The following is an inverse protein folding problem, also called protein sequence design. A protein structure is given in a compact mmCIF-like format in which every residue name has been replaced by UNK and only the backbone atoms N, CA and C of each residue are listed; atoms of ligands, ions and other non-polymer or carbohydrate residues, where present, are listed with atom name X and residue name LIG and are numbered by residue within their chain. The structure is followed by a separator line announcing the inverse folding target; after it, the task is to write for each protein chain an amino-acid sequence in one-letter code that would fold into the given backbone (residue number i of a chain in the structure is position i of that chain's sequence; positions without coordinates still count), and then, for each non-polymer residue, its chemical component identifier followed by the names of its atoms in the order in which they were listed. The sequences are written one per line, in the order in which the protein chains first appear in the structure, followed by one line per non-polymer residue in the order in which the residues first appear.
data_IF_072997453571
#
_entry.id   IF_072997453571
#
_cell.length_a   1.000
_cell.length_b   1.000
_cell.length_c   1.000
_cell.angle_alpha   90.00
_cell.angle_beta   90.00
_cell.angle_gamma   90.00
#
_symmetry.space_group_name_H-M   'P 1'
#
loop_
_entity.id
_entity.type
_entity.pdbx_description
1 polymer ?
#
# COMPACT_ATOMS: atom_id res chain seq x y z
N UNK A 1 1.63 11.59 2.73
CA UNK A 1 0.75 11.85 3.23
C UNK A 1 0.48 11.54 4.94
N UNK A 2 0.17 12.58 5.58
CA UNK A 2 -0.42 12.31 7.09
C UNK A 2 -1.17 11.29 7.63
N UNK A 3 -1.08 9.86 8.02
CA UNK A 3 -1.95 8.93 8.74
C UNK A 3 -3.10 10.10 9.18
N UNK A 4 -3.15 10.81 9.85
CA UNK A 4 -4.75 11.45 10.39
C UNK A 4 -5.18 12.12 9.27
N UNK A 5 -4.12 12.99 8.32
CA UNK A 5 -5.11 13.73 7.13
C UNK A 5 -6.25 13.12 6.44
N UNK A 6 -5.18 11.42 5.95
CA UNK A 6 -6.30 10.79 5.43
C UNK A 6 -8.03 10.44 6.28
N UNK A 7 -7.35 10.39 7.92
CA UNK A 7 -8.87 10.10 8.57
C UNK A 7 -9.77 11.15 8.45
N UNK A 8 -9.08 11.99 8.28
CA UNK A 8 -9.52 13.71 8.64
C UNK A 8 -10.69 13.67 7.10
N UNK A 9 -9.70 13.86 5.84
CA UNK A 9 -10.34 13.60 4.40
C UNK A 9 -11.40 12.60 4.17
N UNK A 10 -11.05 11.29 4.91
CA UNK A 10 -12.49 10.74 4.87
C UNK A 10 -13.73 10.86 5.14
N UNK A 11 -13.81 11.25 6.86
CA UNK A 11 -14.66 11.50 7.77
C UNK A 11 -15.12 12.89 6.62
N UNK A 12 -14.51 13.67 6.28
CA UNK A 12 -15.01 14.62 5.20
C UNK A 12 -15.97 13.99 4.11
N UNK A 13 -15.37 13.13 3.42
CA UNK A 13 -16.35 12.74 2.29
C UNK A 13 -17.33 12.05 2.85
N UNK A 14 -17.33 11.56 3.63
CA UNK A 14 -18.66 10.45 4.58
C UNK A 14 -19.49 11.11 5.00
N UNK A 15 -19.19 12.38 5.83
CA UNK A 15 -19.73 13.87 6.30
C UNK A 15 -20.88 14.34 4.62
N UNK A 16 -20.01 14.44 3.96
CA UNK A 16 -20.60 15.27 2.33
C UNK A 16 -21.54 14.31 1.45
N UNK A 17 -21.43 13.23 1.81
CA UNK A 17 -22.30 11.96 1.25
C UNK A 17 -23.72 11.66 1.98
N UNK A 18 -23.21 11.76 3.14
CA UNK A 18 -24.20 11.24 4.59
C UNK A 18 -25.76 11.76 4.22
N UNK A 19 -26.29 10.30 4.39
CA UNK A 19 -28.00 10.81 4.09
C UNK A 19 -28.30 10.34 5.38
N UNK A 20 -29.04 10.84 6.55
CA UNK A 20 -29.82 10.71 7.32
C UNK A 20 -31.25 10.38 7.42
N UNK A 21 -31.68 8.92 7.11
CA UNK A 21 -33.04 7.97 7.32
C UNK A 21 -34.36 9.11 7.96
N UNK A 22 -33.26 9.15 9.35
CA UNK A 22 -34.02 9.34 10.64
C UNK A 22 -33.38 10.44 11.65
N UNK A 23 -34.43 11.74 10.91
CA UNK A 23 -34.12 13.11 11.59
C UNK A 23 -34.10 13.09 13.41
N UNK A 24 -34.56 12.63 13.70
CA UNK A 24 -34.34 12.05 15.51
C UNK A 24 -32.77 12.08 15.80
N UNK A 25 -31.95 11.61 14.74
CA UNK A 25 -30.23 11.41 15.28
C UNK A 25 -29.52 12.73 14.78
N UNK A 26 -29.99 13.63 14.22
CA UNK A 26 -29.36 14.62 13.78
C UNK A 26 -28.27 15.41 14.50
N UNK A 27 -28.47 15.23 15.94
CA UNK A 27 -27.62 16.00 17.01
C UNK A 27 -26.19 14.99 16.57
N UNK A 28 -26.60 13.64 16.26
CA UNK A 28 -25.38 12.84 16.64
C UNK A 28 -24.38 13.21 15.54
N UNK A 29 -25.20 13.32 14.49
CA UNK A 29 -24.11 14.09 12.61
C UNK A 29 -23.68 15.32 13.08
N UNK A 30 -24.35 16.04 13.81
CA UNK A 30 -23.60 17.33 13.94
C UNK A 30 -22.46 17.28 14.73
N UNK A 31 -22.38 16.51 16.37
CA UNK A 31 -21.46 15.83 17.19
C UNK A 31 -20.24 15.53 15.92
N UNK A 32 -20.79 14.03 15.31
CA UNK A 32 -19.75 13.89 14.72
C UNK A 32 -18.73 15.45 13.27
N UNK A 33 -19.64 15.95 13.25
CA UNK A 33 -19.24 17.08 11.97
C UNK A 33 -18.52 18.24 13.02
N UNK A 34 -18.93 18.69 14.51
CA UNK A 34 -18.24 19.28 15.43
C UNK A 34 -16.46 18.73 15.62
N UNK A 35 -16.14 17.36 15.98
CA UNK A 35 -15.30 16.50 15.81
C UNK A 35 -14.57 16.55 14.88
N UNK A 36 -14.97 16.52 13.87
CA UNK A 36 -14.08 16.91 12.44
C UNK A 36 -13.46 18.49 12.77
N UNK A 37 -14.41 19.56 13.13
CA UNK A 37 -13.44 20.71 12.95
C UNK A 37 -12.57 20.64 14.13
N UNK A 38 -12.62 20.02 15.44
CA UNK A 38 -11.56 19.57 15.92
C UNK A 38 -10.64 19.18 15.54
N UNK A 39 -10.55 17.57 15.19
CA UNK A 39 -9.59 17.01 14.40
C UNK A 39 -8.84 17.94 13.41
N UNK A 40 -9.91 18.92 12.68
CA UNK A 40 -8.66 19.31 11.44
C UNK A 40 -7.35 20.41 12.11
N UNK A 41 -8.47 21.11 13.90
CA UNK A 41 -7.84 22.22 14.03
C UNK A 41 -6.39 21.23 15.12
N UNK A 42 -6.65 20.70 15.83
CA UNK A 42 -5.55 19.46 16.38
C UNK A 42 -3.89 19.12 15.74
N UNK A 43 -5.07 18.54 14.31
CA UNK A 43 -3.83 18.47 13.04
C UNK A 43 -3.43 20.09 12.80
N UNK A 44 -4.19 21.00 12.30
CA UNK A 44 -3.16 22.41 12.12
C UNK A 44 -2.30 23.12 13.06
N UNK A 45 -2.12 22.61 14.52
CA UNK A 45 -1.15 22.82 15.42
C UNK A 45 -0.06 22.01 15.56
N UNK A 46 -0.30 20.77 14.75
CA UNK A 46 0.56 19.86 15.11
C UNK A 46 0.74 18.46 16.29
N UNK A 47 -0.82 18.81 16.82
CA UNK A 47 -1.03 17.81 17.50
C UNK A 47 -1.86 16.63 16.99
N UNK A 48 -0.70 15.51 16.40
CA UNK A 48 -1.28 14.01 15.44
C UNK A 48 -2.05 13.08 16.52
N UNK A 49 -1.68 13.15 17.56
CA UNK A 49 -2.32 11.87 19.08
C UNK A 49 -3.90 12.21 19.10
N UNK A 50 -3.92 13.89 19.47
CA UNK A 50 -5.37 14.40 19.89
C UNK A 50 -6.27 14.35 18.41
N UNK A 51 -5.75 14.91 17.64
CA UNK A 51 -6.64 14.44 16.06
C UNK A 51 -6.49 12.97 15.86
N UNK A 52 -6.23 12.45 16.02
CA UNK A 52 -6.45 11.00 15.82
C UNK A 52 -7.56 10.52 16.45
N UNK A 53 -7.51 10.55 17.75
CA UNK A 53 -8.68 10.09 18.53
C UNK A 53 -9.44 11.02 18.25
N UNK A 54 -9.64 12.02 18.19
CA UNK A 54 -11.14 13.23 17.59
C UNK A 54 -11.57 12.91 16.39
N UNK A 55 -10.80 12.31 15.38
CA UNK A 55 -11.03 11.75 14.20
C UNK A 55 -11.90 10.59 14.53
N UNK A 56 -11.22 9.51 14.91
CA UNK A 56 -11.72 8.62 15.32
C UNK A 56 -13.18 8.03 16.00
N UNK A 57 -12.81 9.16 17.15
CA UNK A 57 -14.51 9.25 17.65
C UNK A 57 -15.77 9.76 16.97
N UNK A 58 -15.77 10.56 15.65
CA UNK A 58 -16.59 11.32 14.53
C UNK A 58 -16.92 9.83 13.77
N UNK A 59 -15.85 8.86 13.12
CA UNK A 59 -16.22 7.79 12.53
C UNK A 59 -16.81 6.80 13.37
N UNK A 60 -16.67 6.56 14.66
CA UNK A 60 -17.72 5.96 15.60
C UNK A 60 -18.71 6.11 15.73
N UNK A 61 -19.21 7.47 15.53
CA UNK A 61 -20.39 7.84 15.43
C UNK A 61 -20.88 7.20 14.46
N UNK A 62 -20.69 8.08 13.30
CA UNK A 62 -21.55 7.68 12.24
C UNK A 62 -21.59 6.16 11.88
N UNK A 63 -20.36 5.28 12.12
CA UNK A 63 -20.73 4.00 12.30
C UNK A 63 -21.50 3.37 12.39
N UNK A 64 -22.06 4.14 14.29
CA UNK A 64 -22.86 3.33 14.83
C UNK A 64 -24.25 3.76 14.08
N UNK A 65 -24.32 5.02 13.35
CA UNK A 65 -25.92 5.09 12.70
C UNK A 65 -25.73 4.62 11.30
N UNK A 66 -24.61 4.01 11.37
CA UNK A 66 -25.17 3.31 9.28
C UNK A 66 -25.39 1.87 10.59
N UNK A 67 -25.04 0.98 11.33
CA UNK A 67 -25.36 0.22 12.19
C UNK A 67 -26.57 0.04 12.29
N UNK A 68 -27.00 0.45 12.92
CA UNK A 68 -28.67 0.71 13.01
C UNK A 68 -29.33 0.88 12.31
N UNK A 69 -29.27 1.37 10.93
CA UNK A 69 -29.86 1.61 9.90
C UNK A 69 -30.52 2.86 9.36
N UNK A 70 -29.69 3.88 10.37
CA UNK A 70 -30.31 5.22 10.23
C UNK A 70 -29.85 6.37 9.64
N UNK A 71 -28.41 6.03 8.99
CA UNK A 71 -27.72 6.68 8.10
C UNK A 71 -27.19 5.57 6.90
N UNK A 72 -26.97 6.68 5.81
CA UNK A 72 -26.08 6.04 4.74
C UNK A 72 -25.02 7.15 3.96
N UNK A 73 -23.78 6.26 4.14
CA UNK A 73 -22.76 6.71 3.59
C UNK A 73 -21.38 5.67 3.54
N UNK A 74 -20.05 6.46 2.35
CA UNK A 74 -19.73 5.42 1.72
C UNK A 74 -18.17 5.64 2.52
N UNK A 75 -17.76 4.95 3.18
CA UNK A 75 -16.42 4.44 3.48
C UNK A 75 -15.39 5.24 2.24
N UNK A 76 -14.06 5.49 1.78
CA UNK A 76 -13.40 4.91 0.77
C UNK A 76 -12.17 4.62 1.59
N UNK A 77 -11.39 3.76 0.78
CA UNK A 77 -10.40 3.07 1.15
C UNK A 77 -9.40 4.18 1.78
N UNK A 78 -8.16 4.05 2.17
CA UNK A 78 -7.01 5.34 1.81
C UNK A 78 -6.18 5.63 0.73
N UNK A 79 -6.15 4.86 -0.14
CA UNK A 79 -6.06 4.75 -1.53
C UNK A 79 -6.96 5.73 -2.09
N UNK A 80 -8.65 5.67 -2.04
CA UNK A 80 -9.11 6.67 -3.12
C UNK A 80 -9.25 8.03 -1.88
N UNK A 81 -8.94 8.44 -0.88
CA UNK A 81 -9.48 9.25 -0.36
C UNK A 81 -8.15 10.02 -0.69
N UNK A 82 -6.56 9.43 -1.08
CA UNK A 82 -5.19 10.20 -1.34
C UNK A 82 -5.15 10.95 -2.96
N UNK A 83 -6.22 10.41 -3.49
CA UNK A 83 -6.44 10.21 -4.89
C UNK A 83 -5.03 9.56 -5.52
N UNK A 84 -4.72 8.49 -4.36
CA UNK A 84 -3.25 8.15 -4.57
C UNK A 84 -3.06 7.40 -5.77
N UNK A 85 -1.61 7.71 -6.55
CA UNK A 85 -1.46 7.02 -7.66
C UNK A 85 -0.58 5.55 -7.21
N UNK A 86 -1.24 4.31 -7.70
CA UNK A 86 -1.32 3.83 -7.75
C UNK A 86 0.14 3.33 -8.14
N UNK A 87 0.63 2.22 -6.50
CA UNK A 87 2.63 2.26 -7.02
C UNK A 87 2.56 0.74 -7.19
N UNK A 88 3.17 0.25 -8.46
CA UNK A 88 3.47 -0.95 -8.40
C UNK A 88 4.79 -1.36 -7.93
N UNK A 89 4.74 -2.27 -6.84
CA UNK A 89 6.52 -2.78 -6.74
C UNK A 89 6.60 -4.30 -7.04
N UNK A 90 7.61 -4.61 -7.78
CA UNK A 90 7.97 -6.23 -8.06
C UNK A 90 9.09 -6.34 -7.77
N UNK A 91 9.13 -8.21 -7.13
CA UNK A 91 10.08 -8.58 -6.22
C UNK A 91 9.66 -10.34 -6.26
N UNK A 92 10.74 -10.75 -6.16
CA UNK A 92 10.87 -12.26 -5.26
C UNK A 92 10.40 -12.35 -4.31
N UNK A 93 10.27 -11.25 -3.13
CA UNK A 93 10.04 -11.50 -1.82
C UNK A 93 9.72 -13.02 -0.93
N UNK A 94 10.99 -13.88 -1.37
CA UNK A 94 11.42 -14.47 -0.60
C UNK A 94 11.03 -15.07 0.67
N UNK A 95 12.14 -14.18 1.18
CA UNK A 95 12.69 -14.93 2.60
C UNK A 95 12.25 -12.99 3.12
N UNK A 96 11.22 -12.18 3.72
CA UNK A 96 11.11 -10.90 4.11
C UNK A 96 12.15 -10.93 5.00
N UNK A 97 13.36 -8.89 4.64
CA UNK A 97 13.84 -8.72 5.52
C UNK A 97 13.54 -7.25 5.90
N UNK A 98 14.58 -6.60 6.65
CA UNK A 98 14.62 -5.20 7.01
C UNK A 98 14.47 -3.90 5.25
N UNK A 99 15.55 -5.14 4.53
CA UNK A 99 15.36 -4.37 2.84
C UNK A 99 14.27 -3.92 2.49
N UNK A 100 13.56 -5.27 2.50
CA UNK A 100 12.21 -5.19 1.61
C UNK A 100 11.35 -4.20 2.28
N UNK A 101 10.96 -4.28 3.82
CA UNK A 101 10.74 -3.47 4.65
C UNK A 101 10.34 -1.38 4.22
N UNK A 102 11.90 -1.46 3.96
CA UNK A 102 12.23 0.26 3.64
C UNK A 102 11.74 -0.26 2.25
N UNK A 103 11.99 -0.95 1.49
CA UNK A 103 11.49 -0.76 -0.12
C UNK A 103 10.21 -0.33 0.08
N UNK A 104 8.76 -1.76 0.74
CA UNK A 104 7.63 -1.22 0.33
C UNK A 104 7.61 0.03 1.14
N UNK A 105 8.31 0.26 2.49
CA UNK A 105 7.81 1.64 3.12
C UNK A 105 7.56 3.29 2.08
N UNK A 106 8.76 2.91 1.17
CA UNK A 106 8.85 3.69 0.31
C UNK A 106 7.02 3.77 -0.72
N UNK A 107 7.40 2.70 -1.16
CA UNK A 107 6.01 2.74 -2.41
C UNK A 107 4.88 3.36 -1.48
N UNK A 108 4.66 2.35 0.16
CA UNK A 108 3.44 3.17 0.81
C UNK A 108 3.82 5.02 1.08
N UNK A 109 4.72 5.42 1.04
CA UNK A 109 4.81 6.64 1.32
C UNK A 109 4.45 7.23 -0.13
N UNK A 110 4.47 7.11 -1.36
CA UNK A 110 3.84 7.47 -2.49
C UNK A 110 2.46 7.29 -3.00
N UNK A 111 1.64 5.87 -2.30
CA UNK A 111 0.46 5.84 -2.78
C UNK A 111 0.15 4.51 -2.55
N UNK A 112 -0.86 3.79 -3.04
CA UNK A 112 -1.50 2.43 -2.99
C UNK A 112 -0.90 1.64 -3.68
N UNK A 113 0.09 0.70 -2.60
CA UNK A 113 0.81 -0.21 -2.94
C UNK A 113 -0.02 -1.70 -3.51
N UNK A 114 0.51 -1.60 -4.80
CA UNK A 114 0.45 -2.94 -5.40
C UNK A 114 1.53 -4.03 -5.23
N UNK A 115 1.63 -4.92 -4.46
CA UNK A 115 2.75 -5.85 -4.75
C UNK A 115 2.91 -6.91 -5.65
N UNK A 116 3.97 -7.03 -6.62
CA UNK A 116 3.79 -7.64 -7.69
C UNK A 116 4.41 -8.93 -7.31
N UNK A 117 4.24 -10.34 -7.04
CA UNK A 117 5.28 -11.46 -6.65
C UNK A 117 5.51 -12.44 -7.86
N UNK A 118 6.56 -12.32 -8.59
CA UNK A 118 7.07 -12.88 -9.42
C UNK A 118 6.94 -14.27 -9.35
N UNK A 119 6.29 -15.37 -10.65
CA UNK A 119 6.64 -16.33 -10.67
C UNK A 119 7.90 -17.32 -10.31
N UNK A 120 7.60 -18.44 -9.94
CA UNK A 120 8.38 -18.94 -9.23
C UNK A 120 9.65 -19.37 -10.49
N UNK A 121 9.14 -19.66 -12.03
CA UNK A 121 10.40 -19.76 -13.22
C UNK A 121 11.02 -18.55 -12.79
N UNK A 122 10.11 -17.57 -13.15
CA UNK A 122 10.71 -16.01 -13.96
C UNK A 122 11.61 -15.51 -12.36
N UNK A 123 11.35 -15.92 -10.91
CA UNK A 123 12.32 -15.79 -9.85
C UNK A 123 13.65 -16.68 -9.91
N UNK A 124 13.68 -17.63 -9.77
CA UNK A 124 14.84 -19.19 -10.36
C UNK A 124 15.57 -18.62 -11.39
N UNK A 125 15.25 -18.32 -12.66
CA UNK A 125 15.70 -17.76 -13.79
C UNK A 125 16.43 -16.48 -13.56
N UNK A 126 16.21 -15.70 -12.79
CA UNK A 126 16.71 -14.52 -12.58
C UNK A 126 18.06 -14.33 -11.66
N UNK A 127 17.19 -15.00 -10.57
CA UNK A 127 18.45 -15.58 -9.03
C UNK A 127 19.16 -16.92 -9.80
N UNK A 128 19.21 -17.55 -10.72
CA UNK A 128 19.96 -18.89 -10.87
C UNK A 128 20.08 -19.58 -9.94
N UNK A 129 18.82 -20.16 -9.48
CA UNK A 129 18.97 -20.98 -8.15
C UNK A 129 17.23 -21.18 -8.05
N UNK A 130 17.23 -22.40 -7.51
CA UNK A 130 15.54 -22.71 -6.50
C UNK A 130 15.58 -22.00 -5.74
N UNK A 131 14.13 -22.15 -5.66
CA UNK A 131 13.75 -21.21 -4.51
C UNK A 131 13.09 -22.26 -3.55
N UNK A 132 13.54 -21.81 -2.35
CA UNK A 132 13.18 -22.24 -0.86
C UNK A 132 11.30 -22.30 -0.59
N UNK A 133 11.00 -20.66 -1.02
CA UNK A 133 9.21 -21.07 -0.74
C UNK A 133 8.51 -20.61 -1.90
N UNK A 134 7.46 -21.24 -1.81
CA UNK A 134 6.76 -21.19 -3.15
C UNK A 134 5.85 -19.83 -3.61
N UNK A 135 5.59 -19.73 -4.82
CA UNK A 135 4.71 -18.13 -5.01
C UNK A 135 3.97 -17.95 -3.76
N UNK A 136 3.08 -19.05 -3.80
CA UNK A 136 1.83 -18.56 -3.08
C UNK A 136 2.04 -18.42 -1.50
N UNK A 137 3.18 -19.16 -1.16
CA UNK A 137 3.20 -18.83 0.47
C UNK A 137 3.67 -17.55 0.57
N UNK A 138 4.70 -17.05 -0.81
CA UNK A 138 5.28 -15.59 -0.59
C UNK A 138 4.43 -14.74 -0.44
N UNK A 139 3.26 -14.53 -1.41
CA UNK A 139 2.16 -13.82 -1.51
C UNK A 139 1.75 -13.57 -0.45
N UNK A 140 1.36 -14.64 -0.11
CA UNK A 140 -0.20 -14.40 1.80
C UNK A 140 0.47 -14.42 2.71
N UNK A 141 2.68 -14.30 2.92
CA UNK A 141 3.08 -13.65 3.89
C UNK A 141 3.09 -12.40 3.39
N UNK A 142 3.41 -11.57 2.55
CA UNK A 142 3.82 -10.47 1.48
C UNK A 142 2.36 -9.40 1.96
N UNK A 143 0.83 -10.01 2.04
CA UNK A 143 -0.43 -9.77 1.86
C UNK A 143 -0.85 -9.63 3.49
N UNK A 144 -0.07 -9.61 3.90
CA UNK A 144 -0.60 -9.42 5.19
C UNK A 144 0.66 -7.84 6.41
N UNK A 145 1.87 -7.99 4.90
CA UNK A 145 2.57 -6.59 5.63
C UNK A 145 1.67 -5.51 5.74
N UNK A 146 1.64 -4.37 6.39
CA UNK A 146 0.97 -3.12 6.98
C UNK A 146 1.54 -2.37 5.21
N UNK A 147 2.54 -2.39 4.65
CA UNK A 147 3.13 -1.24 3.48
C UNK A 147 2.23 -1.81 2.41
N UNK A 148 1.61 -2.67 2.53
CA UNK A 148 1.32 -3.21 1.28
C UNK A 148 -0.39 -3.66 1.36
N UNK A 149 -1.10 -2.69 -0.24
CA UNK A 149 -2.41 -3.16 0.16
C UNK A 149 -3.02 -3.53 -0.41
N UNK A 150 -2.44 -4.34 -1.90
CA UNK A 150 -2.80 -5.36 -2.49
C UNK A 150 -2.15 -6.48 -3.23
N UNK A 151 -2.00 -7.58 -3.46
CA UNK A 151 -1.21 -8.69 -3.87
C UNK A 151 -1.02 -9.39 -5.46
N UNK A 152 -0.31 -9.28 -6.16
CA UNK A 152 -0.57 -9.80 -7.94
C UNK A 152 0.44 -10.51 -7.75
N UNK A 153 -0.40 -12.00 -8.48
CA UNK A 153 0.83 -12.93 -9.08
C UNK A 153 1.22 -12.53 -10.15
N UNK A 154 2.49 -12.78 -10.31
CA UNK A 154 3.28 -12.23 -11.66
C UNK A 154 2.95 -14.12 -12.33
N UNK A 155 2.61 -13.91 -13.64
CA UNK A 155 2.76 -14.75 -14.50
C UNK A 155 4.27 -15.60 -14.91
N UNK A 156 4.74 -16.40 -15.05
CA UNK A 156 6.00 -17.27 -16.36
C UNK A 156 5.66 -16.05 -17.61
N UNK A 157 7.23 -16.36 -18.11
CA UNK A 157 7.39 -15.66 -19.34
C UNK A 157 7.48 -14.31 -19.19
N UNK A 158 6.83 -13.36 -20.12
CA UNK A 158 6.97 -11.77 -20.32
C UNK A 158 6.52 -11.18 -18.65
N UNK A 159 7.48 -10.55 -17.58
CA UNK A 159 6.79 -9.78 -16.78
C UNK A 159 6.37 -8.43 -16.98
N UNK A 160 6.05 -8.18 -18.29
CA UNK A 160 5.59 -6.67 -18.52
C UNK A 160 4.09 -6.71 -18.47
N UNK A 161 3.57 -8.24 -18.81
CA UNK A 161 2.52 -8.80 -19.26
C UNK A 161 1.47 -7.88 -17.92
N UNK A 162 2.09 -7.78 -16.76
CA UNK A 162 1.15 -7.57 -15.82
C UNK A 162 0.56 -5.83 -15.91
N UNK A 163 0.77 -5.26 -16.91
CA UNK A 163 0.63 -3.92 -17.29
C UNK A 163 -0.35 -4.37 -17.66
N UNK A 164 -0.70 -5.20 -18.40
CA UNK A 164 -2.53 -5.28 -18.93
C UNK A 164 -3.69 -5.56 -17.58
N UNK A 165 -3.46 -6.01 -16.37
CA UNK A 165 -4.39 -6.23 -15.49
C UNK A 165 -4.32 -5.09 -14.38
N UNK A 166 -2.72 -4.61 -13.83
CA UNK A 166 -2.72 -3.55 -12.81
C UNK A 166 -2.44 -2.04 -13.52
N UNK A 167 -2.04 -2.03 -14.24
CA UNK A 167 -2.29 -0.17 -15.67
C UNK A 167 -1.84 0.42 -14.04
N UNK A 168 -0.64 0.56 -13.15
CA UNK A 168 -0.06 1.73 -12.29
C UNK A 168 0.29 2.92 -12.89
N UNK A 169 0.15 4.02 -12.03
CA UNK A 169 0.70 5.46 -12.17
C UNK A 169 2.04 5.59 -11.98
N UNK A 170 2.44 4.76 -11.05
CA UNK A 170 3.92 4.47 -10.62
C UNK A 170 4.78 3.04 -10.47
N UNK A 171 5.42 3.07 -11.24
CA UNK A 171 6.24 1.67 -10.69
C UNK A 171 7.79 2.30 -10.05
N UNK A 172 7.67 1.29 -8.89
CA UNK A 172 8.85 1.91 -8.30
C UNK A 172 10.06 0.73 -8.38
N UNK A 173 10.84 0.80 -8.64
CA UNK A 173 12.20 -0.09 -8.56
C UNK A 173 12.86 0.20 -7.64
N UNK A 174 13.31 -1.36 -7.73
CA UNK A 174 14.62 -1.21 -6.49
C UNK A 174 16.20 -0.91 -7.00
N UNK A 175 17.07 -0.65 -6.11
CA UNK A 175 18.23 -0.62 -6.73
C UNK A 175 19.04 -1.08 -7.88
N UNK A 176 18.98 -2.53 -6.94
CA UNK A 176 19.53 -3.72 -7.45
C UNK A 176 18.92 -4.43 -8.99
N UNK A 177 17.93 -4.10 -9.39
CA UNK A 177 16.82 -4.55 -10.09
C UNK A 177 17.96 -4.01 -11.69
N UNK A 178 17.81 -5.57 -12.31
CA UNK A 178 18.58 -5.40 -13.92
C UNK A 178 17.98 -4.33 -15.10
N UNK A 179 16.73 -4.45 -14.61
CA UNK A 179 15.70 -3.95 -15.81
C UNK A 179 15.75 -2.16 -16.01
N UNK A 180 16.31 -1.86 -16.99
CA UNK A 180 16.08 -0.39 -17.16
C UNK A 180 14.81 0.54 -17.01
N UNK A 181 14.60 1.68 -16.44
CA UNK A 181 13.51 2.31 -16.12
C UNK A 181 13.00 2.90 -17.90
N UNK A 182 13.93 3.08 -18.97
CA UNK A 182 13.32 3.70 -20.62
C UNK A 182 12.82 1.95 -20.50
N UNK A 183 12.99 1.14 -20.24
CA UNK A 183 12.52 -0.43 -21.08
C UNK A 183 11.12 -0.69 -20.21
N UNK A 184 11.35 -0.02 -18.44
CA UNK A 184 9.51 -0.27 -18.46
C UNK A 184 8.56 0.96 -18.62
N UNK A 185 9.27 1.91 -19.08
CA UNK A 185 8.32 3.25 -19.47
C UNK A 185 7.68 2.43 -21.34
N UNK A 186 8.98 1.99 -21.90
CA UNK A 186 8.36 1.58 -23.48
C UNK A 186 7.87 0.41 -23.64
N UNK A 187 7.85 -0.16 -22.62
CA UNK A 187 7.02 -1.42 -22.42
C UNK A 187 5.84 -1.51 -21.88
N UNK A 188 5.35 -0.73 -20.78
CA UNK A 188 3.86 0.14 -20.27
C UNK A 188 3.28 0.88 -21.36
N UNK A 189 3.67 1.78 -21.93
CA UNK A 189 3.25 2.20 -23.45
C UNK A 189 2.53 1.54 -24.17
N UNK A 190 3.41 0.35 -24.49
CA UNK A 190 3.03 -0.39 -25.63
C UNK A 190 1.84 -1.63 -25.49
N UNK A 191 1.65 -1.39 -24.18
CA UNK A 191 0.11 -1.79 -23.37
C UNK A 191 -0.99 -0.77 -23.27
N UNK A 192 -0.64 0.24 -23.16
CA UNK A 192 -1.65 1.94 -23.63
C UNK A 192 -1.70 1.93 -21.87
N UNK A 193 -0.74 1.70 -21.15
CA UNK A 193 -0.24 1.97 -19.59
C UNK A 193 0.86 3.56 -19.77
N UNK A 194 0.43 4.36 -19.18
CA UNK A 194 1.19 5.89 -19.21
C UNK A 194 1.69 5.37 -17.55
N UNK A 195 2.88 5.88 -17.10
CA UNK A 195 3.69 5.21 -15.94
C UNK A 195 4.77 6.47 -15.48
N UNK A 196 4.89 6.88 -14.31
CA UNK A 196 6.09 7.14 -13.72
C UNK A 196 6.54 6.02 -13.76
N UNK A 197 7.67 6.07 -13.77
CA UNK A 197 9.01 4.71 -13.24
C UNK A 197 9.96 5.69 -12.58
N UNK A 198 10.11 5.24 -11.21
CA UNK A 198 11.01 5.71 -10.21
C UNK A 198 12.03 4.59 -9.53
N UNK A 199 13.27 4.87 -9.10
CA UNK A 199 14.18 4.25 -8.92
C UNK A 199 14.62 4.40 -7.37
N UNK A 200 14.51 3.53 -6.75
CA UNK A 200 15.67 3.62 -5.23
C UNK A 200 16.52 3.48 -5.50
N UNK A 201 17.15 4.89 -4.92
CA UNK A 201 18.89 5.16 -5.44
C UNK A 201 19.66 3.93 -4.41
N UNK A 202 19.47 3.95 -3.19
CA UNK A 202 19.28 3.28 -1.94
C UNK A 202 18.53 2.21 -1.23
N UNK A 203 19.25 1.16 -1.09
CA UNK A 203 18.49 0.08 -0.12
C UNK A 203 19.40 0.34 1.15
N UNK A 204 18.35 0.18 2.24
CA UNK A 204 18.57 0.26 3.75
C UNK A 204 20.16 -1.11 4.12
N UNK A 205 21.12 -0.81 4.50
CA UNK A 205 22.27 -1.47 4.87
C UNK A 205 22.25 -2.05 6.28
N UNK A 206 21.87 -2.86 5.94
CA UNK A 206 22.07 -3.93 7.23
C UNK A 206 22.62 -5.55 6.75
N UNK A 207 23.46 -6.07 7.78
CA UNK A 207 24.05 -7.78 7.74
C UNK A 207 22.93 -8.48 6.79
N UNK A 208 21.33 -8.14 7.24
CA UNK A 208 20.87 -9.58 6.69
C UNK A 208 19.82 -9.38 5.96
N UNK A 209 20.02 -7.93 5.11
CA UNK A 209 19.20 -7.11 3.90
C UNK A 209 18.99 -7.66 2.84
N UNK A 210 19.59 -9.03 2.66
CA UNK A 210 19.58 -9.94 1.50
C UNK A 210 19.02 -11.47 1.80
N UNK A 211 18.09 -11.75 0.97
CA UNK A 211 17.66 -13.30 1.29
C UNK A 211 18.69 -14.12 0.94
N UNK A 212 19.77 -13.89 0.10
CA UNK A 212 21.24 -14.61 0.02
C UNK A 212 21.80 -14.28 1.05
N UNK A 213 22.15 -13.62 1.91
CA UNK A 213 22.51 -13.34 3.02
C UNK A 213 22.68 -14.32 3.80
N UNK A 214 21.01 -14.05 4.29
CA UNK A 214 20.37 -14.93 5.50
C UNK A 214 20.39 -16.44 5.31
N UNK A 215 20.25 -16.98 4.16
CA UNK A 215 20.40 -18.19 3.24
C UNK A 215 22.13 -18.69 3.90
N UNK A 216 23.02 -18.04 3.11
CA UNK A 216 24.82 -18.24 3.75
C UNK A 216 24.55 -18.08 5.17
N UNK A 217 24.12 -17.12 6.08
CA UNK A 217 23.84 -17.38 7.32
C UNK A 217 23.59 -18.82 7.90
N UNK A 218 22.22 -18.99 7.69
CA UNK A 218 21.73 -20.06 7.95
C UNK A 218 22.67 -21.02 7.47
N UNK A 219 22.85 -21.47 6.46
CA UNK A 219 23.64 -22.29 5.79
C UNK A 219 25.35 -22.47 7.08
N UNK A 220 25.79 -21.59 7.27
CA UNK A 220 27.29 -21.35 7.87
C UNK A 220 26.80 -21.86 9.22
N UNK A 221 25.76 -21.65 9.84
CA UNK A 221 25.57 -21.69 11.69
C UNK A 221 24.94 -23.36 11.37
N UNK A 222 24.69 -24.41 10.73
CA UNK A 222 23.88 -25.46 10.92
C UNK A 222 24.62 -26.81 9.67
N UNK A 223 25.53 -25.96 9.32
CA UNK A 223 26.36 -26.89 8.62
C UNK A 223 27.54 -27.12 9.22
#
# INVERSE_FOLDING_TARGET
MDRVAIYIKNLEEALGSLTLKDQSYRHVVDLARAYLKDAKYYFSIGDRETALATVSYAEGLLDALKLIGVADFTWKKPSEIKNAKTVMVAGTFEILHPGHLAYLKKAWEMGYVIAVVSSDENAERTKKRKLVIPQQQRAEVLSSLYYVHRVVLGSPGDIFDIFNTVRPDVVLLGPNQNVKEEVVKREAKKRGVDVNVIRLEELRQCELCSTTRIIEKILSTFR
#
